data_IF_497116844652
#
_entry.id   IF_497116844652
#
_cell.length_a   1.000
_cell.length_b   1.000
_cell.length_c   1.000
_cell.angle_alpha   90.00
_cell.angle_beta   90.00
_cell.angle_gamma   90.00
#
_symmetry.space_group_name_H-M   'P 1'
#
loop_
_entity.id
_entity.type
_entity.pdbx_description
1 polymer ?
#
# COMPACT_ATOMS: atom_id res chain seq x y z
N UNK A 1 9.53 -13.09 -26.86
CA UNK A 1 8.84 -11.66 -27.93
C UNK A 1 9.19 -10.55 -27.02
N UNK A 2 9.47 -9.51 -27.67
CA UNK A 2 9.74 -8.24 -27.45
C UNK A 2 8.56 -7.58 -26.25
N UNK A 3 8.24 -6.54 -25.21
CA UNK A 3 7.34 -6.24 -24.61
C UNK A 3 6.15 -5.84 -25.32
N UNK A 4 6.42 -4.79 -26.41
CA UNK A 4 5.66 -3.87 -27.07
C UNK A 4 4.51 -5.38 -27.90
N UNK A 5 5.13 -6.09 -28.56
CA UNK A 5 4.86 -7.56 -29.56
C UNK A 5 3.72 -8.76 -28.46
N UNK A 6 4.01 -8.69 -27.12
CA UNK A 6 3.66 -9.21 -26.14
C UNK A 6 2.49 -8.70 -25.76
N UNK A 7 2.24 -7.20 -25.95
CA UNK A 7 1.04 -6.65 -25.03
C UNK A 7 -0.04 -6.54 -26.04
N UNK A 8 0.51 -6.54 -27.50
CA UNK A 8 0.08 -6.23 -28.88
C UNK A 8 -1.10 -7.83 -28.99
N UNK A 9 -0.21 -8.64 -28.68
CA UNK A 9 -0.58 -9.82 -29.14
C UNK A 9 -1.91 -10.37 -28.19
N UNK A 10 -1.67 -10.06 -26.48
CA UNK A 10 -2.59 -10.60 -25.44
C UNK A 10 -3.93 -9.61 -25.53
N UNK A 11 -3.91 -8.69 -26.37
CA UNK A 11 -4.76 -7.51 -26.40
C UNK A 11 -5.25 -7.73 -27.43
N UNK A 12 -5.50 -8.47 -28.60
CA UNK A 12 -5.78 -9.25 -29.83
C UNK A 12 -6.60 -10.17 -29.55
N UNK A 13 -5.82 -11.21 -28.81
CA UNK A 13 -6.06 -12.34 -28.17
C UNK A 13 -7.20 -12.38 -27.22
N UNK A 14 -7.68 -11.39 -26.23
CA UNK A 14 -8.26 -11.12 -25.85
C UNK A 14 -9.59 -10.25 -26.38
N UNK A 15 -9.45 -9.70 -27.19
CA UNK A 15 -10.31 -9.40 -28.16
C UNK A 15 -11.31 -10.04 -29.07
N UNK A 16 -10.35 -11.22 -29.32
CA UNK A 16 -10.72 -12.10 -30.62
C UNK A 16 -11.86 -13.11 -29.17
N UNK A 17 -11.43 -13.54 -28.38
CA UNK A 17 -12.21 -14.33 -27.38
C UNK A 17 -13.58 -13.94 -26.44
N UNK A 18 -13.34 -12.75 -26.42
CA UNK A 18 -14.27 -11.51 -25.76
C UNK A 18 -16.09 -11.10 -26.57
N UNK A 19 -15.29 -11.24 -27.73
CA UNK A 19 -16.24 -11.03 -28.52
C UNK A 19 -16.69 -9.60 -28.96
N UNK A 20 -17.95 -9.45 -29.82
CA UNK A 20 -18.57 -8.24 -29.59
C UNK A 20 -19.24 -7.47 -28.19
N UNK A 21 -19.07 -6.34 -28.62
CA UNK A 21 -19.67 -5.47 -27.41
C UNK A 21 -18.53 -4.90 -26.40
N UNK A 22 -17.30 -5.28 -26.45
CA UNK A 22 -16.24 -4.93 -25.60
C UNK A 22 -15.36 -4.36 -26.41
N UNK A 23 -15.02 -3.30 -25.47
CA UNK A 23 -13.81 -2.82 -25.98
C UNK A 23 -12.34 -2.13 -24.91
N UNK A 24 -11.48 -2.67 -25.53
CA UNK A 24 -10.26 -3.37 -25.00
C UNK A 24 -8.92 -1.90 -25.66
N UNK A 25 -8.76 -1.43 -24.66
CA UNK A 25 -7.64 -0.18 -24.89
C UNK A 25 -6.05 -0.49 -23.80
N UNK A 26 -5.35 -0.22 -23.89
CA UNK A 26 -3.95 0.09 -23.48
C UNK A 26 -3.77 1.40 -22.86
N UNK A 27 -3.90 1.17 -21.70
CA UNK A 27 -3.36 2.44 -20.41
C UNK A 27 -2.13 2.09 -19.80
N UNK A 28 -1.65 3.48 -19.61
CA UNK A 28 -0.33 3.78 -18.91
C UNK A 28 -1.17 3.77 -17.29
N UNK A 29 -0.88 2.98 -16.51
CA UNK A 29 -1.45 3.42 -14.94
C UNK A 29 -0.12 4.07 -14.13
N UNK A 30 -0.35 5.17 -13.64
CA UNK A 30 0.81 5.68 -12.53
C UNK A 30 0.24 5.31 -11.40
N UNK A 31 1.56 4.76 -10.29
CA UNK A 31 1.58 3.61 -9.34
C UNK A 31 2.93 4.31 -8.30
N UNK A 32 2.56 4.05 -7.32
CA UNK A 32 3.05 4.92 -6.20
C UNK A 32 4.81 4.84 -6.41
N UNK A 33 5.46 5.47 -5.65
CA UNK A 33 7.35 5.51 -6.05
C UNK A 33 7.61 6.11 -7.70
N UNK A 34 6.72 6.45 -8.76
CA UNK A 34 6.81 7.12 -10.18
C UNK A 34 6.82 5.65 -11.00
N UNK A 35 6.32 4.33 -10.30
CA UNK A 35 6.18 3.11 -11.66
C UNK A 35 5.44 3.54 -12.04
N UNK A 36 5.29 2.96 -13.81
CA UNK A 36 3.48 3.51 -14.75
C UNK A 36 3.98 1.68 -14.82
N UNK A 37 2.81 1.03 -15.29
CA UNK A 37 2.20 -0.07 -15.40
C UNK A 37 1.48 0.12 -16.94
N UNK A 38 1.60 -0.90 -17.47
CA UNK A 38 0.58 -1.40 -18.34
C UNK A 38 -0.43 -2.00 -18.50
N UNK A 39 -2.22 -1.03 -18.23
CA UNK A 39 -2.97 -2.08 -17.86
C UNK A 39 -3.79 -1.64 -19.04
N UNK A 40 -4.69 -3.26 -19.36
CA UNK A 40 -5.75 -3.51 -20.09
C UNK A 40 -6.74 -2.94 -19.64
N UNK A 41 -7.19 -1.85 -20.01
CA UNK A 41 -9.08 -1.47 -19.51
C UNK A 41 -9.58 -2.14 -20.82
N UNK A 42 -10.93 -2.81 -20.22
CA UNK A 42 -11.90 -3.75 -20.49
C UNK A 42 -13.25 -2.64 -20.33
N UNK A 43 -14.11 -2.38 -21.04
CA UNK A 43 -15.68 -1.51 -21.04
C UNK A 43 -16.08 -2.48 -21.97
N UNK A 44 -17.44 -2.85 -21.32
CA UNK A 44 -18.77 -3.11 -22.13
C UNK A 44 -19.75 -1.99 -22.43
N UNK A 45 -20.22 -2.32 -23.52
CA UNK A 45 -21.03 -1.71 -23.99
C UNK A 45 -21.04 0.62 -23.93
N UNK A 46 -21.92 0.85 -22.60
CA UNK A 46 -21.72 1.93 -22.29
C UNK A 46 -20.82 2.49 -21.07
N UNK A 47 -19.90 1.04 -20.07
CA UNK A 47 -19.58 1.37 -19.40
C UNK A 47 -18.67 2.24 -19.07
N UNK A 48 -19.28 3.21 -17.94
CA UNK A 48 -18.25 4.80 -17.50
C UNK A 48 -16.93 4.07 -16.60
N UNK A 49 -17.02 2.94 -16.03
CA UNK A 49 -15.84 2.39 -15.21
C UNK A 49 -15.44 1.37 -15.79
N UNK A 50 -14.33 1.56 -16.28
CA UNK A 50 -13.45 0.23 -16.70
C UNK A 50 -12.27 -0.45 -16.13
N UNK A 51 -12.50 -1.92 -15.68
CA UNK A 51 -11.57 -2.55 -15.09
C UNK A 51 -9.51 -2.93 -15.48
N UNK A 52 -9.04 -2.35 -15.47
CA UNK A 52 -7.34 -2.27 -15.51
C UNK A 52 -6.88 -3.48 -15.32
N UNK A 53 -6.38 -4.23 -16.06
CA UNK A 53 -5.52 -5.70 -15.83
C UNK A 53 -4.21 -5.08 -16.18
N UNK A 54 -3.54 -5.31 -15.08
CA UNK A 54 -2.00 -5.41 -15.15
C UNK A 54 -0.81 -6.16 -16.04
N UNK A 55 -0.68 -5.85 -17.18
CA UNK A 55 0.33 -7.24 -18.24
C UNK A 55 1.85 -7.07 -17.62
N UNK A 56 2.08 -5.79 -17.18
CA UNK A 56 3.43 -6.33 -16.21
C UNK A 56 3.78 -7.82 -16.09
N UNK A 57 2.97 -8.34 -15.08
CA UNK A 57 3.69 -9.90 -14.19
C UNK A 57 3.30 -10.60 -15.47
N UNK A 58 2.03 -10.43 -16.25
CA UNK A 58 2.29 -11.78 -17.00
C UNK A 58 2.85 -11.76 -18.34
N UNK A 59 4.05 -11.02 -18.57
CA UNK A 59 5.00 -11.00 -19.37
C UNK A 59 6.17 -11.66 -18.52
N UNK A 60 6.50 -11.14 -17.36
CA UNK A 60 7.61 -12.08 -16.63
C UNK A 60 7.35 -13.17 -16.68
N UNK A 61 6.26 -13.62 -16.70
CA UNK A 61 5.58 -15.35 -16.42
C UNK A 61 5.57 -15.78 -17.74
N UNK A 62 5.43 -15.22 -18.78
CA UNK A 62 5.51 -15.30 -20.46
C UNK A 62 7.09 -15.93 -20.51
N UNK A 63 8.18 -14.42 -20.03
CA UNK A 63 9.37 -14.99 -20.13
C UNK A 63 9.96 -16.50 -19.23
N UNK A 64 9.53 -16.59 -17.96
CA UNK A 64 9.57 -17.90 -17.04
C UNK A 64 8.76 -19.18 -18.05
N UNK A 65 8.40 -19.23 -19.44
CA UNK A 65 8.07 -20.15 -19.91
C UNK A 65 6.47 -20.43 -20.15
N UNK A 66 5.65 -19.62 -19.41
CA UNK A 66 4.81 -19.73 -19.47
C UNK A 66 3.86 -19.54 -20.65
N UNK A 67 3.04 -20.76 -21.42
CA UNK A 67 2.49 -20.43 -22.53
C UNK A 67 1.40 -19.16 -22.76
N UNK A 68 1.32 -18.35 -23.50
CA UNK A 68 0.35 -17.17 -23.38
C UNK A 68 -1.14 -18.01 -23.69
N UNK A 69 -1.60 -18.27 -24.15
CA UNK A 69 -2.53 -18.95 -24.43
C UNK A 69 -3.60 -19.32 -22.65
N UNK A 70 -2.31 -19.41 -22.07
CA UNK A 70 -3.06 -19.59 -20.61
C UNK A 70 -2.75 -18.72 -19.62
N UNK A 71 -1.83 -17.46 -20.15
CA UNK A 71 -2.21 -15.81 -19.77
C UNK A 71 -3.68 -15.61 -19.71
N UNK A 72 -4.06 -15.95 -21.73
CA UNK A 72 -4.77 -14.95 -21.54
C UNK A 72 -6.47 -15.59 -21.05
N UNK A 73 -6.56 -17.03 -21.26
CA UNK A 73 -7.51 -17.56 -20.73
C UNK A 73 -7.89 -17.22 -18.76
N UNK A 74 -6.80 -17.04 -18.01
CA UNK A 74 -6.56 -16.67 -17.14
C UNK A 74 -7.07 -15.15 -16.49
N UNK A 75 -6.68 -14.23 -17.62
CA UNK A 75 -7.42 -12.76 -17.44
C UNK A 75 -8.63 -12.37 -17.97
N UNK A 76 -9.19 -13.75 -19.18
CA UNK A 76 -10.89 -13.86 -18.99
C UNK A 76 -11.51 -14.19 -17.66
N UNK A 77 -11.01 -15.05 -17.07
CA UNK A 77 -11.72 -15.73 -15.81
C UNK A 77 -11.43 -14.98 -14.70
N UNK A 78 -10.84 -14.01 -14.72
CA UNK A 78 -10.35 -12.65 -13.84
C UNK A 78 -10.89 -11.88 -13.80
N UNK A 79 -11.25 -11.35 -15.43
CA UNK A 79 -12.67 -10.70 -15.73
C UNK A 79 -13.91 -10.85 -15.79
N UNK A 80 -14.02 -12.04 -16.23
CA UNK A 80 -15.06 -12.57 -15.99
C UNK A 80 -15.88 -12.59 -14.61
N UNK A 81 -14.60 -13.27 -13.30
CA UNK A 81 -14.88 -13.28 -12.07
C UNK A 81 -15.00 -11.82 -11.52
N UNK A 82 -14.74 -10.55 -11.56
CA UNK A 82 -14.77 -8.95 -11.44
C UNK A 82 -15.63 -8.01 -12.00
N UNK A 83 -16.12 -8.93 -13.22
CA UNK A 83 -16.70 -7.90 -14.11
C UNK A 83 -17.52 -6.61 -13.62
N UNK A 84 -18.55 -6.75 -12.63
CA UNK A 84 -19.17 -6.20 -12.06
C UNK A 84 -19.21 -5.17 -11.53
N UNK A 85 -18.59 -3.89 -11.92
CA UNK A 85 -18.36 -2.13 -11.46
C UNK A 85 -19.43 -2.20 -10.42
N UNK A 86 -19.29 -1.79 -9.14
CA UNK A 86 -20.24 -1.65 -7.88
C UNK A 86 -20.81 -0.30 -8.54
N UNK A 87 -22.37 -0.24 -8.34
CA UNK A 87 -23.21 0.90 -8.74
C UNK A 87 -22.74 1.88 -8.40
N UNK A 88 -22.23 2.88 -8.78
CA UNK A 88 -21.01 4.13 -8.48
C UNK A 88 -21.90 5.58 -8.70
N UNK A 89 -23.09 5.39 -7.76
CA UNK A 89 -23.68 6.93 -8.00
C UNK A 89 -22.74 8.29 -7.69
N UNK A 90 -22.92 8.62 -9.32
CA UNK A 90 -21.20 9.76 -9.49
C UNK A 90 -22.09 11.05 -8.62
N UNK A 91 -23.75 11.36 -8.69
CA UNK A 91 -24.02 12.17 -7.98
C UNK A 91 -24.04 12.43 -6.00
N UNK A 92 -23.52 10.94 -5.70
CA UNK A 92 -23.22 10.73 -4.57
C UNK A 92 -21.52 11.05 -4.46
N UNK A 93 -20.85 10.63 -5.36
CA UNK A 93 -19.47 11.05 -4.58
C UNK A 93 -19.16 12.27 -4.88
N UNK A 94 -19.92 13.32 -5.70
CA UNK A 94 -20.12 15.03 -5.87
C UNK A 94 -20.47 15.60 -4.37
N UNK A 95 -20.80 14.90 -3.74
CA UNK A 95 -21.29 15.03 -2.36
C UNK A 95 -20.29 15.01 -0.88
N UNK A 96 -19.56 15.86 -0.70
CA UNK A 96 -19.05 15.72 0.67
C UNK A 96 -18.90 15.13 2.01
N UNK A 97 -21.03 15.14 1.91
CA UNK A 97 -21.49 14.90 2.99
C UNK A 97 -21.67 13.30 3.39
N UNK A 98 -22.02 12.89 2.12
CA UNK A 98 -21.80 11.56 1.37
C UNK A 98 -20.15 10.32 1.51
N UNK A 99 -19.35 10.90 1.44
CA UNK A 99 -18.29 10.85 1.27
C UNK A 99 -17.19 10.86 2.76
N UNK A 100 -17.63 11.46 3.29
CA UNK A 100 -16.96 12.18 4.52
C UNK A 100 -16.60 10.78 5.15
N UNK A 101 -17.54 9.95 5.65
CA UNK A 101 -17.27 8.70 6.69
C UNK A 101 -16.64 7.63 5.92
N UNK A 102 -16.14 7.86 4.66
CA UNK A 102 -15.23 6.89 3.26
C UNK A 102 -14.03 7.52 3.53
N UNK A 103 -13.50 8.99 3.97
CA UNK A 103 -12.22 9.61 3.85
C UNK A 103 -11.48 8.98 4.69
N UNK A 104 -10.14 8.41 4.07
CA UNK A 104 -8.72 7.65 4.88
C UNK A 104 -7.85 8.23 4.04
N UNK A 105 -6.90 8.39 5.42
CA UNK A 105 -5.03 8.97 5.31
C UNK A 105 -4.16 7.50 4.76
N UNK A 106 -3.54 7.70 3.89
CA UNK A 106 -2.04 6.65 4.38
C UNK A 106 -1.04 7.64 3.44
N UNK A 107 0.05 7.03 3.92
CA UNK A 107 1.99 7.17 4.17
C UNK A 107 2.34 7.22 2.75
N UNK A 108 3.05 8.01 1.68
CA UNK A 108 3.97 7.53 0.63
C UNK A 108 5.35 8.14 0.91
N UNK A 109 6.31 7.91 0.29
CA UNK A 109 7.83 8.57 -0.15
C UNK A 109 7.49 10.25 -0.96
N UNK A 110 7.80 11.03 0.42
CA UNK A 110 7.27 12.47 -0.66
C UNK A 110 7.86 12.74 -2.05
N UNK A 111 9.49 12.37 -1.86
CA UNK A 111 10.48 12.72 -2.95
C UNK A 111 10.16 11.75 -4.27
N UNK A 112 9.79 10.34 -4.27
CA UNK A 112 9.29 9.55 -5.27
C UNK A 112 8.02 9.82 -5.95
N UNK A 113 7.16 10.52 -5.32
CA UNK A 113 5.89 11.26 -5.80
C UNK A 113 5.75 12.72 -6.18
N UNK A 114 6.49 13.50 -6.70
CA UNK A 114 6.43 14.62 -6.71
C UNK A 114 5.37 14.91 -7.63
N UNK A 115 5.95 13.97 -8.73
CA UNK A 115 4.47 14.78 -9.55
C UNK A 115 3.14 14.22 -9.13
N UNK A 116 2.93 13.55 -8.66
CA UNK A 116 1.63 12.86 -8.19
C UNK A 116 1.27 13.65 -6.89
N UNK A 117 1.99 14.55 -6.44
CA UNK A 117 1.68 15.54 -5.27
C UNK A 117 1.40 16.40 -5.22
N UNK A 118 1.70 16.73 -6.91
CA UNK A 118 1.20 18.15 -8.10
C UNK A 118 -0.53 18.21 -7.97
N UNK A 119 -0.88 17.08 -8.19
CA UNK A 119 -2.67 16.92 -8.27
C UNK A 119 -3.03 16.13 -7.05
N UNK A 120 -2.85 16.13 -6.30
CA UNK A 120 -3.72 15.90 -5.13
C UNK A 120 -3.51 16.97 -3.37
N UNK A 121 -3.71 16.35 -2.75
CA UNK A 121 -4.11 17.16 -1.70
C UNK A 121 -3.14 16.34 -0.62
N UNK A 122 -1.76 17.15 -0.23
CA UNK A 122 -1.13 16.45 0.91
C UNK A 122 -0.42 17.08 1.99
N UNK A 123 0.12 16.04 2.96
CA UNK A 123 0.89 16.90 4.03
C UNK A 123 2.13 16.35 4.03
N UNK A 124 3.10 17.45 4.16
CA UNK A 124 4.55 16.65 4.28
C UNK A 124 4.76 16.37 5.84
N UNK A 125 5.33 15.33 5.78
CA UNK A 125 5.23 14.59 7.43
C UNK A 125 7.19 13.95 7.06
N UNK A 126 8.03 14.22 7.68
CA UNK A 126 9.49 14.16 7.42
C UNK A 126 9.64 13.61 6.13
N UNK A 127 9.73 12.67 5.59
CA UNK A 127 10.30 12.27 4.31
C UNK A 127 9.81 11.56 3.57
N UNK A 128 8.36 12.18 4.40
CA UNK A 128 6.78 10.88 3.68
C UNK A 128 5.95 12.50 3.34
N UNK A 129 4.93 11.74 2.47
CA UNK A 129 3.99 12.16 2.34
C UNK A 129 2.48 12.19 2.82
N UNK A 130 1.97 12.46 3.83
CA UNK A 130 0.15 12.06 3.97
C UNK A 130 -0.89 12.69 3.03
N UNK A 131 -0.91 11.72 2.14
CA UNK A 131 -2.38 11.63 1.06
C UNK A 131 -3.55 11.04 1.50
N UNK A 132 -4.66 11.07 0.97
CA UNK A 132 -5.90 11.13 1.43
C UNK A 132 -6.46 10.61 0.40
N UNK A 133 -7.53 9.28 0.59
CA UNK A 133 -8.08 8.20 -0.37
C UNK A 133 -9.63 8.18 0.10
N UNK A 134 -10.52 7.61 -0.63
CA UNK A 134 -11.97 7.33 -0.24
C UNK A 134 -11.89 5.91 -0.23
N UNK A 135 -12.45 4.86 0.72
CA UNK A 135 -12.44 3.73 0.56
C UNK A 135 -14.14 3.77 -0.02
N UNK A 136 -14.60 2.99 -1.29
CA UNK A 136 -15.44 2.49 -1.56
C UNK A 136 -16.30 1.87 -1.36
N UNK A 137 -15.87 0.60 -1.62
CA UNK A 137 -16.22 -0.84 -1.19
C UNK A 137 -14.92 -1.44 -1.10
N UNK A 138 -15.87 -2.56 -0.04
CA UNK A 138 -14.80 -3.31 0.39
C UNK A 138 -15.45 -4.89 0.47
N UNK A 139 -14.85 -6.08 0.10
CA UNK A 139 -15.54 -7.12 -0.69
C UNK A 139 -14.43 -8.00 -0.58
N UNK A 140 -14.93 -9.97 -0.91
CA UNK A 140 -14.06 -10.81 -0.61
C UNK A 140 -12.72 -10.70 -1.62
N UNK A 141 -12.83 -9.87 -2.89
CA UNK A 141 -11.90 -9.60 -4.09
C UNK A 141 -10.82 -8.29 -3.21
N UNK A 142 -11.24 -7.70 -2.19
CA UNK A 142 -10.75 -6.63 -1.54
C UNK A 142 -11.08 -5.30 -1.42
N UNK A 143 -10.40 -4.37 -0.98
CA UNK A 143 -10.66 -2.45 -0.89
C UNK A 143 -10.00 -2.42 -1.77
N UNK A 144 -11.83 -1.52 -2.69
CA UNK A 144 -11.97 -0.40 -3.81
C UNK A 144 -11.50 0.78 -2.69
N UNK A 145 -10.32 1.21 -3.51
CA UNK A 145 -10.27 2.36 -3.18
C UNK A 145 -10.08 3.41 -4.17
N UNK A 146 -10.45 5.57 -3.85
CA UNK A 146 -9.84 6.02 -4.98
C UNK A 146 -9.04 7.33 -4.32
N UNK A 147 -8.33 7.93 -5.05
CA UNK A 147 -7.15 9.28 -4.49
C UNK A 147 -8.05 10.41 -5.08
N UNK A 148 -7.83 10.68 -3.90
CA UNK A 148 -9.08 12.67 -3.76
C UNK A 148 -7.88 13.12 -4.37
N UNK A 149 -7.86 14.36 -5.36
CA UNK A 149 -7.39 15.00 -5.90
C UNK A 149 -7.87 16.42 -5.49
N UNK A 150 -7.02 17.22 -5.68
CA UNK A 150 -7.39 19.07 -5.58
C UNK A 150 -8.40 19.64 -6.40
N UNK A 151 -8.90 18.75 -7.23
CA UNK A 151 -11.07 19.11 -7.94
C UNK A 151 -11.50 19.09 -7.00
N UNK A 152 -11.23 17.72 -5.96
CA UNK A 152 -12.46 17.32 -5.19
C UNK A 152 -12.41 18.37 -4.39
N UNK A 153 -11.78 19.13 -3.74
CA UNK A 153 -11.56 19.84 -2.82
C UNK A 153 -12.11 21.38 -3.03
N UNK A 154 -12.26 21.18 -4.50
CA UNK A 154 -12.94 22.52 -4.81
C UNK A 154 -14.48 22.20 -5.56
N UNK A 155 -14.59 20.71 -5.71
CA UNK A 155 -16.32 20.05 -5.79
C UNK A 155 -17.20 20.02 -4.32
N UNK A 156 -15.80 19.66 -3.19
CA UNK A 156 -16.89 19.25 -2.02
C UNK A 156 -16.70 21.02 -1.29
N UNK A 157 -15.87 21.76 -1.51
CA UNK A 157 -15.80 23.08 -0.78
C UNK A 157 -15.29 22.99 0.38
N UNK A 158 -14.11 22.50 0.50
CA UNK A 158 -13.67 22.40 1.61
C UNK A 158 -12.27 22.23 1.28
N UNK A 159 -11.55 22.89 2.86
CA UNK A 159 -9.92 23.35 2.92
C UNK A 159 -9.39 21.56 2.89
N UNK A 160 -8.00 21.62 2.50
CA UNK A 160 -6.51 20.77 3.49
C UNK A 160 -7.01 20.53 4.45
N UNK A 161 -7.52 21.75 5.10
CA UNK A 161 -7.10 21.23 6.88
C UNK A 161 -8.49 20.23 7.41
N UNK A 162 -9.79 20.33 6.62
CA UNK A 162 -10.67 20.17 7.12
C UNK A 162 -10.80 18.40 6.80
N UNK A 163 -10.09 18.97 5.62
CA UNK A 163 -9.62 17.19 4.94
C UNK A 163 -9.23 16.49 5.78
N UNK A 164 -7.40 16.60 6.04
CA UNK A 164 -6.99 16.65 7.06
C UNK A 164 -7.34 15.73 8.18
N UNK A 165 -8.73 16.68 9.30
CA UNK A 165 -8.72 16.10 10.46
C UNK A 165 -10.12 15.47 10.15
N UNK A 166 -10.36 15.30 9.56
CA UNK A 166 -11.46 14.34 8.84
C UNK A 166 -11.12 13.12 8.66
N UNK A 167 -9.96 12.58 7.69
CA UNK A 167 -9.34 11.34 7.38
C UNK A 167 -8.64 11.21 8.93
N UNK A 168 -7.78 11.93 9.57
CA UNK A 168 -7.40 11.75 10.75
C UNK A 168 -8.31 10.86 11.66
N UNK A 169 -9.69 11.62 11.90
CA UNK A 169 -10.09 10.68 12.71
C UNK A 169 -11.30 9.97 12.52
N UNK A 170 -11.77 9.70 11.03
CA UNK A 170 -11.68 8.61 10.41
C UNK A 170 -11.22 7.44 10.53
N UNK A 171 -9.58 7.41 10.19
CA UNK A 171 -8.49 6.28 9.41
C UNK A 171 -8.27 4.99 10.49
N UNK A 172 -8.10 5.55 12.04
CA UNK A 172 -8.04 4.48 12.90
C UNK A 172 -9.48 3.69 12.99
N UNK A 173 -10.66 4.54 12.62
CA UNK A 173 -11.84 3.69 13.07
C UNK A 173 -12.30 2.87 11.93
N UNK A 174 -11.95 3.30 11.00
CA UNK A 174 -11.82 2.17 9.25
C UNK A 174 -10.87 1.04 9.37
N UNK A 175 -10.00 1.62 10.00
CA UNK A 175 -8.58 0.68 10.05
C UNK A 175 -7.67 0.30 11.58
N UNK A 176 -8.43 -0.10 12.35
CA UNK A 176 -7.93 -0.32 13.86
C UNK A 176 -6.52 -0.64 13.51
N UNK A 177 -5.51 -0.23 14.73
CA UNK A 177 -3.96 -0.34 14.76
C UNK A 177 -4.29 -2.04 15.26
N UNK A 178 -2.98 -2.36 15.02
CA UNK A 178 -2.85 -3.86 15.38
C UNK A 178 -0.67 -3.76 15.82
N UNK A 179 -0.32 -4.36 16.89
CA UNK A 179 0.79 -4.23 17.12
C UNK A 179 1.21 -5.68 17.56
N UNK A 180 1.51 -6.54 16.94
CA UNK A 180 2.01 -7.55 16.97
C UNK A 180 3.85 -8.02 17.18
N UNK A 181 4.04 -9.07 17.50
CA UNK A 181 5.17 -9.43 18.05
C UNK A 181 5.37 -10.24 16.87
N UNK A 182 6.94 -9.74 16.02
CA UNK A 182 7.27 -10.93 15.05
C UNK A 182 7.45 -12.41 15.39
N UNK A 183 8.14 -12.57 16.72
CA UNK A 183 8.03 -14.39 17.47
C UNK A 183 6.72 -15.00 17.34
N UNK A 184 6.10 -14.02 17.65
CA UNK A 184 4.51 -14.46 17.80
C UNK A 184 3.94 -14.71 16.19
N UNK A 185 4.41 -14.20 15.14
CA UNK A 185 4.23 -14.58 13.87
C UNK A 185 4.33 -15.43 13.30
N UNK A 186 5.49 -15.59 14.02
CA UNK A 186 6.21 -16.89 13.05
C UNK A 186 5.77 -18.06 13.85
N UNK A 187 5.64 -18.18 15.40
CA UNK A 187 4.61 -19.38 15.59
C UNK A 187 3.32 -19.22 15.01
N UNK A 188 2.83 -18.71 14.85
CA UNK A 188 1.46 -18.43 14.19
C UNK A 188 1.77 -19.24 12.60
N UNK A 189 2.31 -19.06 12.25
CA UNK A 189 3.16 -19.06 10.99
C UNK A 189 3.00 -20.86 10.84
N UNK A 190 4.11 -21.26 11.74
CA UNK A 190 4.74 -22.20 12.29
C UNK A 190 3.46 -23.20 12.36
N UNK A 191 2.61 -23.05 13.21
CA UNK A 191 1.23 -23.82 13.50
C UNK A 191 0.41 -24.00 12.49
N UNK A 192 0.22 -23.29 11.39
CA UNK A 192 -0.82 -23.46 10.20
C UNK A 192 0.12 -24.24 9.06
N UNK A 193 1.27 -24.57 8.96
CA UNK A 193 2.34 -25.29 8.51
C UNK A 193 2.18 -26.33 8.82
N UNK A 194 2.37 -26.62 10.24
CA UNK A 194 2.48 -27.68 10.91
C UNK A 194 1.14 -28.55 10.91
N UNK A 195 0.15 -27.79 10.54
CA UNK A 195 -0.82 -29.29 9.86
C UNK A 195 -0.84 -30.08 9.11
N UNK A 196 0.97 -29.68 8.27
CA UNK A 196 1.13 -31.10 7.52
C UNK A 196 2.36 -31.58 7.57
N UNK A 197 3.13 -31.18 8.18
CA UNK A 197 4.17 -31.83 9.01
C UNK A 197 5.01 -31.23 9.97
N UNK A 198 5.15 -32.07 10.85
CA UNK A 198 5.68 -32.08 12.02
C UNK A 198 7.20 -31.63 12.21
N UNK A 199 7.71 -30.21 12.09
CA UNK A 199 8.90 -29.87 12.17
C UNK A 199 8.91 -28.20 13.30
N UNK A 200 9.56 -29.08 14.37
CA UNK A 200 10.29 -28.42 15.51
C UNK A 200 10.86 -27.22 14.91
N UNK A 201 11.08 -26.23 14.85
CA UNK A 201 11.67 -24.99 14.53
C UNK A 201 12.44 -24.86 16.07
N UNK A 202 13.73 -24.79 16.25
CA UNK A 202 14.27 -24.23 17.70
C UNK A 202 13.54 -22.80 17.73
N UNK A 203 13.19 -22.78 18.86
CA UNK A 203 12.97 -21.45 19.92
C UNK A 203 14.40 -20.58 19.75
N UNK A 204 14.32 -19.93 19.13
CA UNK A 204 15.69 -18.94 19.19
C UNK A 204 15.29 -18.02 20.06
N UNK A 205 15.43 -17.75 21.42
CA UNK A 205 15.35 -16.81 22.42
C UNK A 205 16.42 -15.52 22.52
N UNK A 206 16.76 -15.10 21.17
CA UNK A 206 17.72 -14.19 20.85
C UNK A 206 17.56 -13.77 19.74
N UNK A 207 16.19 -13.49 19.34
CA UNK A 207 16.01 -12.46 17.81
C UNK A 207 15.84 -11.13 18.64
N UNK A 208 16.49 -10.06 18.30
CA UNK A 208 16.10 -8.72 18.43
C UNK A 208 14.49 -8.27 18.74
N UNK A 209 13.83 -7.79 19.71
CA UNK A 209 12.26 -8.04 19.47
C UNK A 209 11.81 -7.13 18.86
N UNK A 210 11.68 -7.40 17.51
CA UNK A 210 10.72 -7.02 16.59
C UNK A 210 9.53 -7.07 16.76
N UNK A 211 8.32 -5.66 16.22
CA UNK A 211 7.58 -5.88 16.70
C UNK A 211 6.92 -5.16 15.52
N UNK A 212 5.74 -5.53 14.72
CA UNK A 212 5.13 -5.01 13.39
C UNK A 212 3.65 -4.59 13.89
N UNK A 213 3.67 -3.17 13.72
CA UNK A 213 2.93 -2.62 13.79
C UNK A 213 2.24 -2.33 11.94
N UNK A 214 0.52 -2.52 11.97
CA UNK A 214 -0.45 -2.14 10.38
C UNK A 214 -1.09 -2.04 11.83
N UNK A 215 -2.54 -2.36 10.63
CA UNK A 215 -3.80 -2.40 10.60
C UNK A 215 -4.64 -3.56 10.82
N UNK A 216 -5.52 -3.79 11.37
CA UNK A 216 -6.69 -5.17 11.15
C UNK A 216 -6.95 -5.43 9.58
N UNK A 217 -6.72 -4.49 8.19
CA UNK A 217 -7.12 -4.94 6.71
C UNK A 217 -5.60 -5.56 6.17
N UNK A 218 -4.35 -4.93 6.77
CA UNK A 218 -3.29 -5.40 6.20
C UNK A 218 -2.67 -4.12 5.37
N UNK A 219 -3.81 -3.32 5.26
CA UNK A 219 -3.35 -2.64 3.80
C UNK A 219 -3.34 -1.37 4.46
N UNK A 220 -2.55 -0.64 3.80
CA UNK A 220 -1.94 0.94 4.31
C UNK A 220 -1.22 1.20 5.16
N UNK A 221 -1.18 -0.23 6.15
CA UNK A 221 -0.93 -0.03 8.04
C UNK A 221 0.44 0.97 8.43
N UNK A 222 0.93 1.18 7.48
CA UNK A 222 2.01 2.37 7.70
C UNK A 222 1.60 3.51 8.41
N UNK A 223 0.10 3.71 8.05
CA UNK A 223 -0.24 5.55 8.17
C UNK A 223 -0.58 4.90 9.87
N UNK A 224 -0.72 4.32 10.72
CA UNK A 224 -0.90 3.85 11.96
C UNK A 224 0.23 4.34 13.20
N UNK A 225 1.40 5.30 12.78
CA UNK A 225 1.99 5.79 12.95
C UNK A 225 1.65 7.06 13.41
N UNK A 226 0.95 7.38 12.28
CA UNK A 226 0.20 8.77 12.63
C UNK A 226 -0.76 8.77 13.52
N UNK A 227 -1.48 7.23 14.17
CA UNK A 227 -2.68 7.81 14.82
C UNK A 227 -2.75 7.94 16.56
N UNK A 228 -3.53 8.30 16.93
CA UNK A 228 -3.02 9.20 18.45
C UNK A 228 -2.83 7.87 19.33
N UNK A 229 -1.59 8.62 20.28
CA UNK A 229 -1.24 7.70 20.92
C UNK A 229 -1.03 6.18 21.24
N UNK A 230 -0.87 6.12 19.41
CA UNK A 230 -0.50 4.17 19.40
C UNK A 230 0.76 3.82 19.78
N UNK A 231 1.92 4.76 18.63
CA UNK A 231 3.53 4.70 19.52
C UNK A 231 3.62 5.15 20.71
N UNK A 232 2.92 5.94 21.35
CA UNK A 232 2.98 6.66 22.72
C UNK A 232 2.78 5.25 23.98
N UNK A 233 1.19 4.81 23.46
CA UNK A 233 1.23 3.70 24.14
C UNK A 233 2.27 2.43 23.96
N UNK A 234 2.20 2.07 23.31
CA UNK A 234 3.50 1.13 22.85
C UNK A 234 4.63 1.86 23.58
N UNK A 235 5.63 2.80 23.44
CA UNK A 235 6.51 3.34 24.13
C UNK A 235 6.88 3.09 25.65
N UNK A 236 5.68 3.32 26.51
CA UNK A 236 5.20 3.34 27.79
C UNK A 236 4.88 1.81 28.55
N UNK A 237 4.58 0.99 27.57
CA UNK A 237 4.38 -0.46 27.40
C UNK A 237 5.98 -1.07 28.13
N UNK A 238 6.83 -0.74 26.47
CA UNK A 238 7.94 -0.90 27.14
C UNK A 238 9.27 -0.37 27.70
N UNK A 239 8.29 0.90 28.25
CA UNK A 239 9.05 1.38 29.00
C UNK A 239 10.14 2.25 28.48
N UNK A 240 10.41 2.62 27.25
CA UNK A 240 11.56 2.70 26.48
C UNK A 240 11.10 3.60 25.07
N UNK A 241 12.16 4.05 24.50
CA UNK A 241 11.91 4.69 23.23
C UNK A 241 11.97 4.02 22.37
N UNK A 242 11.50 4.33 20.63
CA UNK A 242 11.07 3.09 19.98
C UNK A 242 11.93 3.89 18.73
N UNK A 243 12.90 2.69 18.25
CA UNK A 243 12.94 2.69 16.30
C UNK A 243 12.16 2.21 16.44
N UNK A 244 11.76 3.28 14.75
CA UNK A 244 11.11 2.76 13.76
C UNK A 244 11.37 2.48 12.77
N UNK A 245 10.91 1.44 11.85
CA UNK A 245 11.55 1.17 10.28
C UNK A 245 10.26 1.04 9.42
N UNK A 246 10.36 2.00 8.34
CA UNK A 246 9.27 2.18 7.83
C UNK A 246 9.49 2.06 6.17
N UNK A 247 9.79 0.40 6.19
CA UNK A 247 10.68 -0.34 4.67
C UNK A 247 9.20 -0.12 4.02
N UNK A 248 7.70 -0.25 4.35
CA UNK A 248 7.03 -1.00 3.62
C UNK A 248 5.60 0.09 3.74
N UNK A 249 4.83 0.38 2.75
CA UNK A 249 3.36 1.12 2.80
C UNK A 249 2.49 0.30 4.03
N UNK A 250 2.65 -1.07 3.88
CA UNK A 250 1.54 -1.55 4.35
C UNK A 250 1.83 -2.00 5.90
N UNK A 251 3.28 -1.86 6.61
CA UNK A 251 3.82 -1.77 8.04
C UNK A 251 4.49 -1.41 8.12
N UNK A 252 4.59 -0.79 9.34
CA UNK A 252 6.07 -0.34 9.66
C UNK A 252 7.09 -1.48 11.01
N UNK A 253 8.11 -1.84 11.34
CA UNK A 253 8.85 -2.86 12.55
C UNK A 253 8.66 -1.38 13.39
N UNK A 254 8.60 -1.81 14.47
CA UNK A 254 8.89 -1.24 15.95
C UNK A 254 9.78 -1.78 16.88
N UNK A 255 10.59 -0.84 17.64
CA UNK A 255 12.30 -1.69 18.17
C UNK A 255 12.43 -0.93 19.22
N UNK A 256 12.15 -1.65 20.06
CA UNK A 256 12.50 -0.43 21.60
C UNK A 256 14.11 -0.72 21.27
N UNK A 257 14.89 1.08 21.83
CA UNK A 257 15.37 1.27 21.67
C UNK A 257 16.26 0.84 23.30
N UNK A 258 17.28 -0.28 23.27
CA UNK A 258 18.23 -0.62 24.13
C UNK A 258 19.45 0.42 24.43
N UNK A 259 19.56 1.15 23.58
CA UNK A 259 20.78 2.41 23.76
C UNK A 259 22.09 1.69 23.10
N UNK A 260 22.31 0.30 22.14
CA UNK A 260 23.36 -0.06 21.35
C UNK A 260 22.99 -0.08 20.18
N UNK A 261 21.75 0.13 19.64
CA UNK A 261 21.61 0.00 18.17
C UNK A 261 21.91 1.66 17.66
N UNK A 262 22.49 1.54 16.57
CA UNK A 262 23.29 2.38 15.39
C UNK A 262 22.30 3.04 14.68
N UNK A 263 21.40 3.58 14.54
CA UNK A 263 20.09 4.18 13.54
C UNK A 263 20.50 4.20 11.89
N UNK A 264 22.03 4.75 12.02
CA UNK A 264 22.68 4.49 10.60
C UNK A 264 22.88 2.94 9.99
N UNK A 265 23.12 2.06 11.15
CA UNK A 265 23.18 0.73 10.89
C UNK A 265 21.70 0.37 10.38
N UNK A 266 20.78 0.92 11.30
CA UNK A 266 19.58 0.63 10.93
C UNK A 266 18.81 0.67 9.56
N UNK A 267 19.49 1.84 9.04
CA UNK A 267 19.31 2.80 7.98
C UNK A 267 19.54 2.13 6.86
N UNK A 268 20.37 1.28 6.99
CA UNK A 268 21.15 0.62 5.55
C UNK A 268 20.48 -0.65 5.86
N UNK A 269 20.00 -1.17 6.75
CA UNK A 269 19.40 -2.43 6.73
C UNK A 269 18.32 -2.21 6.33
N UNK A 270 17.30 -1.27 6.51
CA UNK A 270 16.60 -1.13 5.72
C UNK A 270 16.45 -0.78 4.19
N UNK A 271 17.65 -0.15 3.94
CA UNK A 271 18.12 0.34 2.40
C UNK A 271 17.75 -1.34 1.93
N UNK A 272 18.73 -1.82 2.58
CA UNK A 272 19.04 -3.11 1.82
C UNK A 272 17.71 -4.30 1.30
N UNK A 273 16.83 -4.76 2.93
CA UNK A 273 15.54 -4.73 2.69
C UNK A 273 14.86 -3.96 1.39
N UNK A 274 14.75 -3.01 1.32
CA UNK A 274 13.70 -2.20 0.78
C UNK A 274 14.19 -2.82 -0.86
N UNK A 275 15.86 -2.62 -1.34
CA UNK A 275 16.40 -3.32 -2.29
C UNK A 275 16.23 -4.63 -3.09
N UNK A 276 16.15 -5.68 -1.77
CA UNK A 276 16.07 -7.03 -2.14
C UNK A 276 14.67 -7.84 -2.14
N UNK A 277 13.99 -7.23 -0.77
CA UNK A 277 12.28 -7.81 -0.41
C UNK A 277 10.82 -7.08 -0.90
N UNK A 278 11.70 -6.05 -0.92
CA UNK A 278 10.43 -4.97 -0.86
C UNK A 278 9.57 -4.27 -2.71
N UNK A 279 8.96 -4.20 -2.91
CA UNK A 279 8.69 -4.45 -4.10
C UNK A 279 8.66 -2.39 -4.11
N UNK A 280 8.98 -2.27 -5.51
CA UNK A 280 9.82 -0.96 -6.01
C UNK A 280 8.21 0.02 -5.47
N UNK A 281 6.34 -0.32 -5.84
CA UNK A 281 5.43 0.66 -5.85
C UNK A 281 4.94 0.56 -3.77
N UNK A 282 5.68 -0.53 -3.15
CA UNK A 282 5.31 -0.90 -1.77
C UNK A 282 6.61 -0.21 -0.41
N UNK A 283 7.20 0.24 -1.14
CA UNK A 283 8.46 1.08 -1.16
C UNK A 283 8.00 2.23 0.11
N UNK A 284 8.44 2.60 1.68
CA UNK A 284 7.86 3.85 1.83
C UNK A 284 9.16 4.82 2.49
N UNK A 285 9.84 4.00 3.16
CA UNK A 285 11.54 5.36 3.29
C UNK A 285 12.44 4.20 3.67
N UNK A 286 13.94 4.58 3.39
CA UNK A 286 15.22 4.23 3.64
C UNK A 286 15.66 5.06 4.84
N UNK A 287 14.94 5.69 5.96
CA UNK A 287 15.22 6.57 6.91
C UNK A 287 14.85 5.86 8.27
N UNK A 288 15.54 5.97 9.13
CA UNK A 288 14.65 5.64 10.03
C UNK A 288 14.09 6.71 11.62
N UNK A 289 12.94 6.52 11.86
CA UNK A 289 12.51 7.18 12.66
C UNK A 289 13.00 6.54 14.64
N UNK A 290 12.88 8.01 15.00
CA UNK A 290 13.03 7.62 16.91
C UNK A 290 11.98 8.28 17.18
N UNK A 291 11.32 7.94 18.01
CA UNK A 291 9.74 8.28 19.14
C UNK A 291 10.58 8.47 20.56
N UNK A 292 10.59 9.42 20.94
CA UNK A 292 11.12 9.69 22.54
C UNK A 292 9.71 10.00 23.51
N UNK A 293 10.13 9.26 24.43
CA UNK A 293 9.22 8.62 25.23
C UNK A 293 8.96 9.53 25.95
N UNK A 294 9.69 10.28 26.32
CA UNK A 294 10.17 11.37 27.51
C UNK A 294 9.70 12.94 26.77
N UNK A 295 10.17 13.27 25.47
CA UNK A 295 9.51 14.72 24.30
C UNK A 295 8.31 13.68 23.83
N UNK A 296 7.55 12.94 23.47
CA UNK A 296 6.51 12.68 23.11
C UNK A 296 6.60 13.28 21.43
N UNK A 297 7.48 12.85 21.06
CA UNK A 297 8.25 13.40 19.40
C UNK A 297 8.78 11.93 18.86
N UNK A 298 8.33 12.16 17.43
CA UNK A 298 8.91 11.22 16.56
C UNK A 298 9.68 12.13 15.60
N UNK A 299 10.92 11.79 15.60
CA UNK A 299 12.18 12.55 14.65
C UNK A 299 13.09 11.29 13.92
N UNK A 300 13.15 12.16 12.91
CA UNK A 300 14.99 11.53 11.95
C UNK A 300 15.46 11.15 12.68
N UNK A 301 16.34 10.06 12.52
CA UNK A 301 17.51 9.79 13.43
C UNK A 301 18.36 9.31 12.43
N UNK A 302 18.53 8.70 11.46
CA UNK A 302 19.11 8.76 10.09
C UNK A 302 19.95 9.91 9.95
N UNK A 303 21.39 9.64 10.11
CA UNK A 303 22.31 11.06 9.98
C UNK A 303 22.30 11.39 8.06
N UNK A 304 21.80 10.51 6.94
CA UNK A 304 21.77 11.27 5.65
C UNK A 304 20.45 10.57 5.02
N UNK A 305 20.26 11.43 3.91
CA UNK A 305 19.01 10.90 3.18
C UNK A 305 19.54 10.31 2.37
N UNK A 306 18.76 9.00 2.25
CA UNK A 306 18.71 7.65 1.39
C UNK A 306 17.77 7.72 0.42
N UNK A 307 17.96 7.98 -0.88
CA UNK A 307 16.81 7.58 -1.76
C UNK A 307 16.41 6.53 -1.99
N UNK A 308 15.15 6.13 -1.85
CA UNK A 308 14.45 4.65 -2.12
C UNK A 308 14.34 4.19 -3.55
N UNK A 309 14.84 4.94 -4.26
CA UNK A 309 14.07 4.72 -6.11
C UNK A 309 16.03 5.14 -6.08
#
# INVERSE_FOLDING_TARGET
MIYEAFLNKVTKQMTQELGEGYGLTLRKVPKNNGQILDGLCITHGDDHVAPAMYLNPCYDQYLAGRPMEDIVAELITLYQKNHTPPDLDYARLARYRDMKPHIACKLIHAASNQSLLEEIPHILWLDLAIIFYLCIHEDDSGLMTAVIHNNHLDVWDISLEELKETALANTPSLFPPVITSMSQMIEDLSRAVAEEESACLPSSDQSAPFFVLSNTSGINGAACILYPDVIKNFAEIMEKDIIILPSSIHEVLLLPDEGDISCDEMSRLVTHINQTEVPKEDRLSNQVYLYSRIHQTLTLASGCMIPIC
#
